data_IF_623000163135
#
_entry.id   IF_623000163135
#
_cell.length_a   1.000
_cell.length_b   1.000
_cell.length_c   1.000
_cell.angle_alpha   90.00
_cell.angle_beta   90.00
_cell.angle_gamma   90.00
#
_symmetry.space_group_name_H-M   'P 1'
#
loop_
_entity.id
_entity.type
_entity.pdbx_description
1 polymer ?
#
# COMPACT_ATOMS: atom_id res chain seq x y z
N UNK A 1 21.83 28.71 53.14
CA UNK A 1 21.36 28.00 51.62
C UNK A 1 22.94 26.67 51.92
N UNK A 2 22.45 25.37 51.89
CA UNK A 2 23.40 24.31 52.08
C UNK A 2 24.19 24.25 50.51
N UNK A 3 23.72 24.22 49.12
CA UNK A 3 23.68 23.35 48.14
C UNK A 3 22.38 23.98 47.22
N UNK A 4 23.07 23.67 46.14
CA UNK A 4 21.93 23.25 44.48
C UNK A 4 22.19 22.15 44.19
N UNK A 5 21.56 21.54 43.40
CA UNK A 5 21.57 19.86 43.02
C UNK A 5 20.91 20.39 41.62
N UNK A 6 21.06 20.16 40.84
CA UNK A 6 21.02 20.69 39.31
C UNK A 6 21.03 19.04 38.72
N UNK A 7 19.64 18.57 38.43
CA UNK A 7 19.40 17.31 37.73
C UNK A 7 19.24 17.44 36.00
N UNK A 8 19.23 16.80 35.05
CA UNK A 8 19.22 17.23 34.12
C UNK A 8 18.42 15.57 33.54
N UNK A 9 17.57 15.40 32.58
CA UNK A 9 16.79 14.28 31.75
C UNK A 9 17.71 14.47 30.14
N UNK A 10 18.59 13.64 29.79
CA UNK A 10 19.37 13.48 28.65
C UNK A 10 18.43 12.99 27.38
N UNK A 11 18.37 14.20 26.75
CA UNK A 11 17.57 13.56 25.30
C UNK A 11 18.16 12.21 24.37
N UNK A 12 17.78 11.01 24.34
CA UNK A 12 18.35 10.69 23.41
C UNK A 12 19.04 10.98 21.81
N UNK A 13 20.08 10.59 21.81
CA UNK A 13 21.01 10.78 20.27
C UNK A 13 19.79 11.00 19.30
N UNK A 14 19.19 9.58 19.02
CA UNK A 14 18.07 9.57 17.99
C UNK A 14 17.02 10.14 17.94
N UNK A 15 16.70 11.32 18.77
CA UNK A 15 15.42 11.86 18.84
C UNK A 15 15.23 12.85 17.62
N UNK A 16 16.24 13.47 17.58
CA UNK A 16 16.54 14.74 16.93
C UNK A 16 15.87 14.29 15.24
N UNK A 17 16.77 13.38 15.45
CA UNK A 17 16.99 12.58 13.92
C UNK A 17 15.52 12.02 13.32
N UNK A 18 14.95 11.23 14.06
CA UNK A 18 13.64 10.69 14.10
C UNK A 18 12.29 11.78 14.17
N UNK A 19 12.59 13.29 15.38
CA UNK A 19 11.51 13.57 14.90
C UNK A 19 11.60 14.91 13.43
N UNK A 20 13.00 15.20 12.50
CA UNK A 20 13.43 15.47 11.43
C UNK A 20 12.60 14.54 10.54
N UNK A 21 12.90 13.39 10.28
CA UNK A 21 12.24 12.79 9.34
C UNK A 21 10.89 12.36 9.78
N UNK A 22 10.12 12.34 10.78
CA UNK A 22 8.80 12.57 10.86
C UNK A 22 7.85 13.83 10.35
N UNK A 23 8.72 14.78 10.91
CA UNK A 23 8.49 16.38 10.34
C UNK A 23 8.03 16.27 8.23
N UNK A 24 9.59 15.71 8.14
CA UNK A 24 9.42 15.76 6.77
C UNK A 24 8.86 15.34 6.34
N UNK A 25 8.02 13.79 6.40
CA UNK A 25 6.97 12.76 6.39
C UNK A 25 5.54 13.43 5.97
N UNK A 26 5.52 14.58 6.98
CA UNK A 26 4.47 15.50 7.07
C UNK A 26 3.75 14.78 8.24
N UNK A 27 4.31 14.66 9.45
CA UNK A 27 3.79 13.92 10.25
C UNK A 27 4.26 14.89 11.41
N UNK A 28 3.22 15.59 11.74
CA UNK A 28 3.64 16.43 13.37
C UNK A 28 3.74 15.98 14.48
N UNK A 29 4.71 15.74 15.31
CA UNK A 29 5.04 16.06 16.63
C UNK A 29 5.10 16.70 17.41
N UNK A 30 3.78 16.49 18.65
CA UNK A 30 3.59 17.05 19.59
C UNK A 30 4.02 16.51 21.06
N UNK A 31 4.58 17.41 21.92
CA UNK A 31 5.10 17.01 23.06
C UNK A 31 3.84 17.36 23.92
N UNK A 32 3.49 16.39 24.93
CA UNK A 32 2.86 16.47 25.56
C UNK A 32 3.20 15.77 27.41
N UNK A 33 3.47 16.73 27.91
CA UNK A 33 3.97 16.88 29.24
C UNK A 33 3.64 17.52 30.81
N UNK A 34 3.79 16.68 31.55
CA UNK A 34 3.45 17.27 33.01
C UNK A 34 4.03 18.36 33.63
N UNK A 35 5.70 18.48 32.85
CA UNK A 35 6.72 18.74 33.47
C UNK A 35 6.31 20.86 33.33
N UNK A 36 7.31 21.42 33.97
CA UNK A 36 7.15 23.05 33.77
C UNK A 36 7.87 23.26 32.23
N UNK A 37 7.03 24.69 31.61
CA UNK A 37 6.89 25.20 30.31
C UNK A 37 8.23 25.53 30.52
N UNK A 38 8.98 26.00 31.25
CA UNK A 38 10.49 25.82 30.93
C UNK A 38 11.21 24.89 30.47
N UNK A 39 11.40 24.04 31.17
CA UNK A 39 11.53 22.68 31.46
C UNK A 39 11.30 21.72 29.91
N UNK A 40 9.89 21.85 29.59
CA UNK A 40 9.52 21.05 28.39
C UNK A 40 10.01 21.71 27.09
N UNK A 41 9.87 23.41 27.20
CA UNK A 41 10.37 23.99 25.70
C UNK A 41 12.64 23.79 25.24
N UNK A 42 12.67 23.52 26.63
CA UNK A 42 14.19 22.95 26.69
C UNK A 42 14.23 21.77 25.96
N UNK A 43 13.50 20.62 26.43
CA UNK A 43 13.88 19.87 26.03
C UNK A 43 13.49 19.78 24.74
N UNK A 44 12.15 19.95 24.46
CA UNK A 44 11.18 20.25 22.42
C UNK A 44 12.24 21.33 21.61
N UNK A 45 12.82 21.51 22.41
CA UNK A 45 13.98 22.59 21.51
C UNK A 45 15.63 21.52 21.33
N UNK A 46 15.76 20.83 22.27
CA UNK A 46 17.11 19.43 21.92
C UNK A 46 16.59 18.56 21.32
N UNK A 47 15.02 18.10 21.41
CA UNK A 47 14.72 16.84 20.58
C UNK A 47 14.33 17.67 19.16
N UNK A 48 14.27 18.66 19.03
CA UNK A 48 14.33 19.17 17.13
C UNK A 48 12.26 19.18 17.05
N UNK A 49 11.87 19.79 17.99
CA UNK A 49 10.20 19.58 17.93
C UNK A 49 9.93 21.03 17.58
N UNK A 50 9.88 21.84 18.27
CA UNK A 50 10.30 23.66 18.42
C UNK A 50 11.59 23.50 17.76
N UNK A 51 11.16 24.47 16.86
CA UNK A 51 12.31 24.74 15.53
C UNK A 51 12.38 26.18 15.25
N UNK A 52 11.03 26.67 15.73
CA UNK A 52 10.56 28.04 15.25
C UNK A 52 10.00 28.89 16.11
N UNK A 53 9.86 30.23 15.75
CA UNK A 53 9.18 31.48 16.32
C UNK A 53 7.90 31.73 16.78
N UNK A 54 7.11 30.75 15.80
CA UNK A 54 5.84 30.23 15.28
C UNK A 54 5.19 29.29 15.99
N UNK A 55 6.24 28.31 16.63
CA UNK A 55 5.83 27.35 17.19
C UNK A 55 4.97 27.55 18.40
N UNK A 56 3.85 26.99 19.05
CA UNK A 56 2.90 27.11 19.85
C UNK A 56 2.92 26.39 21.30
N UNK A 57 3.12 27.04 21.72
CA UNK A 57 3.17 26.51 23.67
C UNK A 57 2.44 26.40 24.21
N UNK A 58 1.63 25.76 24.79
CA UNK A 58 0.48 25.45 25.90
C UNK A 58 0.65 25.17 27.29
N UNK A 59 0.43 25.76 27.85
CA UNK A 59 -0.06 25.25 29.30
C UNK A 59 -1.46 24.43 29.32
N UNK A 60 -1.62 23.80 30.47
CA UNK A 60 -2.97 23.05 31.01
C UNK A 60 -4.12 24.14 30.68
N UNK A 61 -4.08 25.58 31.64
CA UNK A 61 -4.38 26.73 31.74
C UNK A 61 -4.86 27.23 30.90
N UNK A 62 -4.07 27.87 29.82
CA UNK A 62 -3.90 28.40 28.48
C UNK A 62 -5.24 27.27 27.57
N UNK A 63 -4.58 26.15 27.31
CA UNK A 63 -5.21 24.95 26.78
C UNK A 63 -7.03 25.24 26.94
N UNK A 64 -7.22 25.21 29.05
CA UNK A 64 -8.53 24.92 29.04
C UNK A 64 -9.50 26.27 28.67
N UNK A 65 -8.66 27.48 28.96
CA UNK A 65 -9.66 28.40 28.22
C UNK A 65 -9.67 28.95 26.73
N UNK A 66 -9.14 27.81 26.08
CA UNK A 66 -9.27 27.59 24.73
C UNK A 66 -10.58 27.22 24.57
N UNK A 67 -11.72 27.69 23.74
CA UNK A 67 -12.72 27.03 22.88
C UNK A 67 -11.66 25.57 22.15
N UNK A 68 -12.83 24.67 21.68
CA UNK A 68 -12.49 23.31 20.46
C UNK A 68 -12.24 24.47 19.27
N UNK A 69 -12.87 25.39 19.09
CA UNK A 69 -13.11 26.07 17.48
C UNK A 69 -11.45 26.81 17.47
N UNK A 70 -11.21 27.24 18.52
CA UNK A 70 -9.96 28.08 18.75
C UNK A 70 -8.73 26.89 19.00
N UNK A 71 -8.83 26.24 19.46
CA UNK A 71 -8.01 24.99 19.55
C UNK A 71 -7.57 24.11 17.97
N UNK A 72 -8.48 23.81 17.11
CA UNK A 72 -8.52 23.23 16.24
C UNK A 72 -8.02 24.49 15.07
N UNK A 73 -8.27 25.85 15.10
CA UNK A 73 -7.11 26.77 14.06
C UNK A 73 -5.74 26.58 14.46
N UNK A 74 -5.37 26.76 15.80
CA UNK A 74 -4.33 26.66 16.03
C UNK A 74 -3.24 25.08 16.23
N UNK A 75 -4.27 23.80 16.36
CA UNK A 75 -3.22 22.37 16.32
C UNK A 75 -2.04 22.23 14.90
N UNK A 76 -2.32 22.87 14.29
CA UNK A 76 -1.37 22.74 13.13
C UNK A 76 0.09 23.29 13.72
N UNK A 77 0.04 24.02 14.66
CA UNK A 77 1.09 25.15 15.01
C UNK A 77 1.24 24.75 16.80
N UNK A 78 0.75 24.01 17.00
CA UNK A 78 0.77 23.12 18.29
C UNK A 78 2.31 22.15 18.29
N UNK A 79 3.19 22.67 19.24
CA UNK A 79 4.64 21.89 19.27
C UNK A 79 3.91 20.84 20.87
N UNK A 80 4.18 22.02 21.69
CA UNK A 80 4.22 21.53 23.37
C UNK A 80 2.92 21.86 23.94
N UNK A 81 2.52 20.73 24.88
CA UNK A 81 1.47 21.24 25.83
C UNK A 81 2.08 20.53 27.10
N UNK A 82 2.54 21.91 27.90
CA UNK A 82 2.97 21.27 29.87
C UNK A 82 2.13 21.55 30.99
N UNK A 83 2.89 20.85 31.64
CA UNK A 83 1.54 20.85 32.68
C UNK A 83 0.73 20.32 32.00
N UNK A 84 0.24 19.16 31.82
CA UNK A 84 -0.75 18.73 31.00
C UNK A 84 -1.51 17.54 31.86
N UNK A 85 -2.66 17.93 32.15
CA UNK A 85 -3.97 16.57 32.59
C UNK A 85 -4.11 15.29 31.67
N UNK A 86 -4.49 13.89 32.44
CA UNK A 86 -4.96 13.06 31.68
C UNK A 86 -5.87 13.38 30.89
N UNK A 87 -7.50 14.50 30.90
CA UNK A 87 -8.25 14.98 29.88
C UNK A 87 -7.87 15.42 29.15
N UNK A 88 -6.79 16.40 28.78
CA UNK A 88 -6.40 17.35 27.75
C UNK A 88 -5.49 16.54 26.57
N UNK A 89 -5.32 15.42 27.66
CA UNK A 89 -4.11 14.38 25.86
C UNK A 89 -5.62 14.06 25.38
N UNK A 90 -6.76 13.63 26.02
CA UNK A 90 -7.63 13.05 25.38
C UNK A 90 -8.45 14.30 24.30
N UNK A 91 -8.67 15.36 25.04
CA UNK A 91 -9.07 16.63 24.74
C UNK A 91 -8.49 16.55 23.07
N UNK A 92 -6.93 17.05 23.16
CA UNK A 92 -6.52 16.72 21.77
C UNK A 92 -6.19 15.91 20.62
N UNK A 93 -6.67 14.25 21.08
CA UNK A 93 -6.42 13.13 20.10
C UNK A 93 -8.38 13.96 19.37
N UNK A 94 -9.26 14.13 19.93
CA UNK A 94 -10.53 14.67 19.66
C UNK A 94 -11.17 15.92 18.82
N UNK A 95 -9.77 16.66 19.54
CA UNK A 95 -9.96 17.35 18.37
C UNK A 95 -9.55 17.35 17.10
N UNK A 96 -7.98 16.73 17.15
CA UNK A 96 -7.51 16.00 15.75
C UNK A 96 -8.00 15.77 15.09
N UNK A 97 -9.04 14.26 15.82
CA UNK A 97 -9.73 13.95 14.58
C UNK A 97 -11.15 14.17 14.12
N UNK A 98 -11.56 15.24 14.58
CA UNK A 98 -12.66 16.21 14.43
C UNK A 98 -12.32 17.27 12.96
N UNK A 99 -10.79 17.10 12.69
CA UNK A 99 -9.93 18.14 11.89
C UNK A 99 -9.59 17.29 10.57
N UNK A 100 -10.05 15.85 10.72
CA UNK A 100 -10.18 14.74 9.50
C UNK A 100 -8.49 14.05 9.98
N UNK A 101 -7.51 14.37 10.96
CA UNK A 101 -6.37 14.45 10.70
C UNK A 101 -6.11 12.35 11.43
N UNK A 102 -5.90 11.76 11.32
CA UNK A 102 -5.22 10.57 12.17
C UNK A 102 -3.88 10.90 13.31
N UNK A 103 -4.85 10.97 14.46
CA UNK A 103 -4.00 11.04 15.78
C UNK A 103 -3.16 9.48 16.34
N UNK A 104 -2.24 9.56 16.57
CA UNK A 104 -1.58 8.48 17.15
C UNK A 104 -1.17 8.80 18.56
N UNK A 105 -1.13 8.64 19.50
CA UNK A 105 -0.91 8.85 20.81
C UNK A 105 -0.27 7.89 21.73
N UNK A 106 0.98 8.56 22.48
CA UNK A 106 2.08 7.59 23.17
C UNK A 106 1.84 7.69 24.74
N UNK A 107 2.06 6.54 25.29
CA UNK A 107 1.43 6.87 26.70
C UNK A 107 2.32 5.37 27.44
N UNK A 108 2.66 5.54 28.78
CA UNK A 108 3.26 4.58 29.54
C UNK A 108 2.64 3.93 30.92
N UNK A 109 1.78 5.13 31.48
CA UNK A 109 1.09 5.51 32.90
C UNK A 109 -0.94 4.83 32.17
N UNK A 110 -1.34 4.13 33.63
CA UNK A 110 -2.74 4.35 33.79
C UNK A 110 -3.60 5.53 33.26
N UNK A 111 -2.75 6.55 33.18
CA UNK A 111 -3.35 7.67 33.63
C UNK A 111 -3.54 8.12 31.67
N UNK A 112 -2.77 7.32 30.78
CA UNK A 112 -2.99 7.63 29.56
C UNK A 112 -3.71 6.92 28.90
N UNK A 113 -3.75 5.71 29.44
CA UNK A 113 -5.30 4.89 29.06
C UNK A 113 -6.68 5.15 28.31
N UNK A 114 -7.07 6.34 28.91
CA UNK A 114 -8.11 7.04 27.83
C UNK A 114 -8.09 7.50 26.51
N UNK A 115 -6.83 8.30 26.87
CA UNK A 115 -6.02 8.88 25.56
C UNK A 115 -5.62 7.81 24.03
N UNK A 116 -4.92 6.48 25.20
CA UNK A 116 -4.29 6.34 24.10
C UNK A 116 -5.58 5.07 23.31
N UNK A 117 -6.86 4.89 24.26
CA UNK A 117 -8.07 3.97 23.36
C UNK A 117 -8.97 5.07 22.50
N UNK A 118 -8.74 6.41 22.74
CA UNK A 118 -9.28 7.26 21.83
C UNK A 118 -8.56 7.76 20.40
N UNK A 119 -7.03 7.35 20.74
CA UNK A 119 -6.11 7.42 19.46
C UNK A 119 -6.86 7.14 18.13
N UNK A 120 -7.07 7.50 17.08
CA UNK A 120 -6.47 5.95 16.04
C UNK A 120 -5.43 4.96 15.86
N UNK A 121 -4.36 5.16 16.81
CA UNK A 121 -3.19 4.61 16.91
C UNK A 121 -2.63 4.91 18.38
N UNK A 122 -3.10 3.93 19.59
CA UNK A 122 -2.13 3.87 20.48
C UNK A 122 -1.22 3.34 20.48
N UNK A 123 -0.05 3.61 21.10
CA UNK A 123 1.40 3.19 21.75
C UNK A 123 1.74 2.96 22.82
N UNK A 124 2.19 2.27 23.36
CA UNK A 124 2.55 1.80 24.46
C UNK A 124 4.08 1.53 24.83
N UNK A 125 4.78 2.03 25.94
CA UNK A 125 6.09 1.51 25.96
C UNK A 125 6.18 0.26 26.64
N UNK A 126 7.39 -0.52 26.54
CA UNK A 126 7.18 -2.04 26.87
C UNK A 126 7.46 -1.94 28.24
N UNK A 127 7.74 -0.94 29.00
CA UNK A 127 8.17 -0.95 30.33
C UNK A 127 7.03 -0.12 30.98
N UNK A 128 5.94 -0.09 30.04
CA UNK A 128 4.82 0.47 30.63
C UNK A 128 3.72 0.01 31.40
N UNK A 129 3.15 0.62 32.18
CA UNK A 129 1.67 -0.12 32.99
C UNK A 129 0.94 -0.63 32.25
N UNK A 130 0.83 -2.18 32.59
CA UNK A 130 -0.38 -3.30 32.16
C UNK A 130 -1.35 -2.79 31.17
N UNK A 131 -1.84 -1.72 32.06
CA UNK A 131 -3.23 -1.13 31.53
C UNK A 131 -3.14 -0.08 30.49
N UNK A 132 -1.87 0.97 30.52
CA UNK A 132 -1.58 1.14 29.29
C UNK A 132 -0.91 0.06 28.08
N UNK A 133 -0.94 -1.23 27.98
CA UNK A 133 -0.31 -2.07 27.47
C UNK A 133 -1.85 -2.52 26.75
N UNK A 134 -2.85 -2.79 27.11
CA UNK A 134 -3.56 -3.30 27.27
C UNK A 134 -4.67 -2.31 26.50
N UNK A 135 -4.49 -0.94 26.90
CA UNK A 135 -5.32 0.30 25.89
C UNK A 135 -4.91 0.63 24.74
N UNK A 136 -3.44 -0.13 24.31
CA UNK A 136 -3.02 0.45 23.39
C UNK A 136 -2.66 -0.38 22.17
N UNK A 137 -2.51 0.11 20.68
CA UNK A 137 -2.31 -1.25 19.36
C UNK A 137 -1.31 -1.65 19.55
N UNK A 138 -0.26 -1.32 19.64
CA UNK A 138 1.25 -0.95 19.45
C UNK A 138 2.13 -1.08 20.80
N UNK A 139 2.54 -2.17 21.49
CA UNK A 139 4.02 -2.29 22.25
C UNK A 139 4.79 -1.91 21.70
N UNK A 140 5.50 -0.48 22.24
CA UNK A 140 7.06 -0.62 21.95
C UNK A 140 8.06 -1.42 22.51
N UNK A 141 8.58 -2.30 22.59
CA UNK A 141 9.52 -3.09 23.12
C UNK A 141 10.83 -2.77 23.65
N UNK A 142 11.15 -1.41 22.81
CA UNK A 142 12.93 -0.47 23.63
C UNK A 142 12.49 0.80 23.55
N UNK A 143 11.39 0.82 24.21
CA UNK A 143 11.03 2.59 24.69
C UNK A 143 11.34 3.67 24.04
N UNK A 144 11.57 3.05 22.59
CA UNK A 144 12.47 4.27 21.34
C UNK A 144 11.39 4.85 20.39
N UNK A 145 11.48 6.35 20.14
CA UNK A 145 9.99 6.86 19.18
C UNK A 145 10.73 6.47 17.34
N UNK A 146 12.10 5.97 17.44
CA UNK A 146 12.66 5.24 16.49
C UNK A 146 11.86 4.48 15.81
N UNK A 147 11.31 3.24 16.88
CA UNK A 147 10.41 2.63 16.48
C UNK A 147 8.84 2.85 15.95
N UNK A 148 8.47 3.87 16.47
CA UNK A 148 7.16 4.73 15.78
C UNK A 148 7.32 4.97 14.42
N UNK A 149 8.46 5.67 14.09
CA UNK A 149 9.07 6.06 12.74
C UNK A 149 8.70 4.48 11.91
N UNK A 150 9.08 3.82 12.10
CA UNK A 150 9.76 2.66 11.53
C UNK A 150 8.10 2.12 11.56
N UNK A 151 7.35 2.24 12.03
CA UNK A 151 5.51 1.54 12.36
C UNK A 151 5.19 2.29 11.42
N UNK A 152 5.46 3.86 11.13
CA UNK A 152 4.84 4.71 9.96
C UNK A 152 5.59 4.19 8.52
N UNK A 153 7.13 3.90 8.95
CA UNK A 153 7.09 3.79 7.49
C UNK A 153 6.72 1.79 6.90
N UNK A 154 6.65 1.08 7.48
CA UNK A 154 5.76 -0.10 7.61
C UNK A 154 3.98 -0.12 6.98
N UNK A 155 3.73 0.91 8.01
CA UNK A 155 2.03 1.11 7.08
C UNK A 155 2.11 1.89 6.17
N UNK A 156 2.75 2.42 6.00
CA UNK A 156 2.89 3.37 4.76
C UNK A 156 3.05 2.45 3.43
N UNK A 157 4.05 1.61 3.50
CA UNK A 157 4.38 0.20 2.58
C UNK A 157 3.30 -0.60 2.62
N UNK A 158 2.60 -1.27 3.40
CA UNK A 158 0.97 -1.74 3.70
C UNK A 158 0.22 -1.47 2.86
N UNK A 159 0.23 0.12 2.35
CA UNK A 159 -0.89 0.99 2.06
C UNK A 159 -0.56 0.99 0.83
N UNK A 160 0.47 0.91 0.60
CA UNK A 160 1.12 0.43 -1.19
C UNK A 160 0.70 -0.77 -1.64
N UNK A 161 1.39 -1.55 -0.45
CA UNK A 161 1.27 -3.32 -1.35
C UNK A 161 -0.31 -3.92 -1.62
N UNK A 162 -1.12 -3.13 -0.69
CA UNK A 162 -3.21 -3.53 -0.79
C UNK A 162 -3.20 -2.54 -2.06
N UNK A 163 -2.53 -1.28 -2.36
CA UNK A 163 -3.17 -0.70 -3.83
C UNK A 163 -2.50 -1.45 -4.82
N UNK A 164 -1.48 -1.80 -4.52
CA UNK A 164 -1.28 -2.99 -6.29
C UNK A 164 -1.59 -4.13 -6.21
N UNK A 165 -2.43 -4.64 -5.07
CA UNK A 165 -2.57 -6.24 -5.12
C UNK A 165 -4.00 -5.59 -5.45
N UNK A 166 -4.50 -4.16 -5.22
CA UNK A 166 -6.44 -3.92 -5.55
C UNK A 166 -6.33 -3.71 -7.07
N UNK A 167 -5.16 -2.98 -7.46
CA UNK A 167 -4.84 -2.63 -9.20
C UNK A 167 -4.65 -3.92 -9.73
N UNK A 168 -3.80 -5.02 -9.32
CA UNK A 168 -3.50 -6.37 -10.23
C UNK A 168 -5.08 -7.07 -9.98
N UNK A 169 -5.45 -7.53 -9.31
CA UNK A 169 -7.63 -8.13 -8.83
C UNK A 169 -8.10 -7.50 -9.48
N UNK A 170 -8.63 -5.99 -9.41
CA UNK A 170 -9.37 -4.99 -10.32
C UNK A 170 -9.14 -5.62 -11.75
N UNK A 171 -7.41 -5.40 -12.36
CA UNK A 171 -7.86 -5.62 -13.72
C UNK A 171 -7.89 -6.86 -14.20
N UNK A 172 -8.10 -8.04 -13.41
CA UNK A 172 -7.71 -9.33 -13.37
C UNK A 172 -9.41 -9.50 -13.78
N UNK A 173 -10.45 -9.30 -12.84
CA UNK A 173 -11.69 -9.45 -12.94
C UNK A 173 -12.45 -8.53 -13.57
N UNK A 174 -11.76 -7.29 -14.08
CA UNK A 174 -12.48 -6.59 -15.33
C UNK A 174 -12.49 -7.37 -16.36
N UNK A 175 -11.08 -7.31 -16.65
CA UNK A 175 -11.11 -8.27 -17.81
C UNK A 175 -11.58 -9.76 -18.04
N UNK A 176 -11.68 -10.51 -17.20
CA UNK A 176 -11.84 -11.43 -17.00
C UNK A 176 -13.93 -11.71 -17.64
N UNK A 177 -14.39 -10.58 -16.92
CA UNK A 177 -15.86 -10.04 -16.94
C UNK A 177 -16.43 -9.34 -18.14
N UNK A 178 -15.07 -8.82 -18.99
CA UNK A 178 -15.24 -8.06 -20.28
C UNK A 178 -15.14 -9.41 -21.33
N UNK A 179 -14.35 -10.58 -20.77
CA UNK A 179 -14.58 -11.56 -21.96
C UNK A 179 -15.68 -12.18 -22.21
N UNK A 180 -15.83 -12.19 -21.13
CA UNK A 180 -17.39 -13.22 -20.69
C UNK A 180 -18.62 -12.66 -21.23
N UNK A 181 -18.30 -10.98 -21.57
CA UNK A 181 -19.92 -10.47 -22.14
C UNK A 181 -19.64 -10.13 -23.72
N UNK A 182 -18.50 -9.60 -23.90
CA UNK A 182 -18.12 -9.27 -24.68
C UNK A 182 -17.85 -10.33 -25.81
N UNK A 183 -17.59 -11.44 -25.62
CA UNK A 183 -17.40 -12.74 -26.25
C UNK A 183 -18.55 -13.28 -26.67
N UNK A 184 -19.54 -13.29 -26.36
CA UNK A 184 -21.18 -13.62 -26.46
C UNK A 184 -21.61 -12.55 -27.74
N UNK A 185 -22.00 -11.43 -27.26
CA UNK A 185 -22.22 -10.54 -27.33
C UNK A 185 -21.67 -10.48 -29.55
N UNK A 186 -20.13 -10.62 -29.25
CA UNK A 186 -20.07 -10.69 -30.70
C UNK A 186 -19.53 -11.90 -31.76
N UNK A 187 -21.04 -12.64 -31.17
CA UNK A 187 -21.08 -13.56 -31.97
C UNK A 187 -19.85 -14.82 -31.49
N UNK A 188 -18.92 -14.72 -30.86
CA UNK A 188 -17.58 -15.56 -30.56
C UNK A 188 -17.82 -16.41 -29.46
N UNK A 189 -17.70 -17.70 -29.59
CA UNK A 189 -17.71 -18.77 -28.90
C UNK A 189 -16.91 -18.16 -27.02
N UNK A 190 -17.15 -18.79 -26.19
CA UNK A 190 -16.63 -18.20 -24.88
C UNK A 190 -15.34 -18.58 -25.06
N UNK A 191 -14.35 -17.87 -23.94
CA UNK A 191 -12.84 -18.11 -24.31
C UNK A 191 -12.50 -18.82 -23.10
N UNK A 192 -13.40 -18.64 -22.02
CA UNK A 192 -12.68 -19.25 -20.69
C UNK A 192 -13.79 -20.43 -20.08
N UNK A 193 -13.51 -21.58 -19.76
CA UNK A 193 -14.43 -22.73 -19.11
C UNK A 193 -14.53 -21.97 -17.42
N UNK A 194 -15.48 -22.31 -16.80
CA UNK A 194 -15.77 -22.34 -15.91
C UNK A 194 -14.74 -22.70 -14.72
N UNK A 195 -13.92 -23.77 -14.91
CA UNK A 195 -12.75 -24.50 -14.60
C UNK A 195 -11.47 -23.22 -14.91
N UNK A 196 -11.63 -23.04 -16.04
CA UNK A 196 -10.38 -21.51 -16.58
C UNK A 196 -10.51 -20.65 -15.26
N UNK A 197 -11.93 -20.04 -14.95
CA UNK A 197 -12.07 -18.98 -14.66
C UNK A 197 -11.78 -19.44 -13.14
N UNK A 198 -12.01 -20.36 -12.52
CA UNK A 198 -11.96 -20.73 -11.19
C UNK A 198 -10.13 -20.64 -11.40
N UNK A 199 -9.33 -20.99 -12.13
CA UNK A 199 -7.79 -20.90 -11.84
C UNK A 199 -7.65 -19.37 -11.91
N UNK A 200 -7.88 -18.88 -12.64
CA UNK A 200 -7.34 -17.60 -12.95
C UNK A 200 -7.38 -16.62 -11.19
N UNK A 201 -8.91 -17.29 -11.03
CA UNK A 201 -9.61 -16.86 -9.72
C UNK A 201 -8.38 -17.22 -8.27
N UNK A 202 -7.76 -18.14 -8.56
CA UNK A 202 -7.14 -18.75 -7.37
C UNK A 202 -5.81 -17.63 -8.01
N UNK A 203 -5.36 -17.48 -8.76
CA UNK A 203 -4.07 -16.63 -9.24
C UNK A 203 -4.16 -14.96 -8.37
N UNK A 204 -5.73 -14.65 -8.99
CA UNK A 204 -5.32 -13.25 -8.67
C UNK A 204 -5.70 -13.09 -7.10
N UNK A 205 -6.35 -13.93 -6.37
CA UNK A 205 -7.20 -13.53 -4.93
C UNK A 205 -5.90 -14.50 -4.23
N UNK A 206 -5.58 -16.12 -3.78
CA UNK A 206 -4.50 -16.52 -2.85
C UNK A 206 -3.46 -16.15 -3.36
N UNK A 207 -3.01 -16.09 -4.88
CA UNK A 207 -1.45 -16.03 -5.20
C UNK A 207 -1.00 -14.76 -4.98
N UNK A 208 -1.76 -13.84 -5.71
CA UNK A 208 -0.88 -12.61 -6.03
C UNK A 208 -1.57 -11.64 -4.52
N UNK A 209 -2.20 -11.84 -3.58
CA UNK A 209 -2.38 -11.79 -2.09
C UNK A 209 -0.42 -11.96 -1.75
N UNK A 210 -0.24 -13.35 -1.76
CA UNK A 210 1.03 -13.75 -0.83
C UNK A 210 2.26 -13.07 -1.72
N UNK A 211 1.73 -13.14 -3.60
CA UNK A 211 2.93 -11.94 -3.85
C UNK A 211 3.56 -10.20 -3.78
N UNK A 212 1.84 -9.68 -3.54
CA UNK A 212 2.09 -8.48 -3.23
C UNK A 212 1.84 -8.32 -1.99
N UNK A 213 1.80 -9.05 -0.50
CA UNK A 213 1.78 -9.09 0.61
C UNK A 213 3.09 -8.41 1.23
N UNK A 214 4.23 -9.15 0.74
CA UNK A 214 5.96 -8.48 1.07
C UNK A 214 6.69 -7.89 0.45
N UNK A 215 6.34 -6.09 0.07
CA UNK A 215 7.00 -5.64 -0.36
C UNK A 215 7.58 -5.03 0.64
N UNK A 216 9.11 -4.52 0.05
CA UNK A 216 10.05 -4.03 0.93
C UNK A 216 9.70 -2.84 1.14
N UNK A 217 10.02 -2.32 2.69
CA UNK A 217 9.94 -1.24 3.13
C UNK A 217 11.04 -0.30 2.48
N UNK A 218 10.41 0.95 1.96
CA UNK A 218 11.48 1.79 0.89
C UNK A 218 11.36 3.20 1.51
N UNK A 219 12.81 3.65 1.89
CA UNK A 219 12.90 4.65 2.77
C UNK A 219 11.99 5.66 1.98
N UNK A 220 12.04 6.05 0.46
CA UNK A 220 11.30 6.58 -0.47
C UNK A 220 9.84 7.09 0.27
N UNK A 221 8.91 6.33 0.95
CA UNK A 221 7.94 6.28 1.67
C UNK A 221 7.97 7.45 2.28
N UNK A 222 8.94 7.52 3.24
CA UNK A 222 8.31 8.88 3.86
C UNK A 222 9.02 10.43 3.67
N UNK A 223 8.95 10.30 1.86
CA UNK A 223 8.90 11.37 1.44
C UNK A 223 7.80 12.01 1.03
N UNK A 224 6.73 10.92 1.15
CA UNK A 224 5.31 11.47 0.65
C UNK A 224 4.74 11.54 1.60
N UNK A 225 3.51 12.51 1.22
CA UNK A 225 2.66 13.38 2.40
C UNK A 225 1.85 12.08 3.16
N UNK A 226 1.50 12.17 4.19
CA UNK A 226 0.32 11.66 4.64
C UNK A 226 -0.98 11.12 4.02
N UNK A 227 -1.44 10.18 3.86
CA UNK A 227 -3.00 9.98 2.88
C UNK A 227 -3.76 10.97 3.56
N UNK A 228 -4.78 11.62 3.16
CA UNK A 228 -6.17 12.31 3.87
C UNK A 228 -7.26 10.87 3.85
N UNK A 229 -7.85 10.77 4.99
CA UNK A 229 -8.81 10.01 5.54
C UNK A 229 -10.37 9.70 4.65
N UNK A 230 -10.17 11.18 3.85
CA UNK A 230 -11.78 11.18 2.88
C UNK A 230 -10.96 10.43 1.33
N UNK A 231 -9.63 10.58 0.94
CA UNK A 231 -9.28 9.96 -0.25
C UNK A 231 -9.88 8.78 -0.93
N UNK A 232 -10.54 9.16 -2.29
CA UNK A 232 -11.17 7.81 -2.66
C UNK A 232 -9.77 6.53 -2.73
N UNK A 233 -10.53 4.84 -2.22
CA UNK A 233 -9.61 3.84 -2.69
C UNK A 233 -9.18 3.81 -3.69
N UNK A 234 -9.45 4.09 -4.74
CA UNK A 234 -9.23 3.59 -6.40
C UNK A 234 -8.99 5.55 -6.50
N UNK A 235 -7.57 5.52 -6.50
CA UNK A 235 -7.36 7.07 -7.32
C UNK A 235 -7.21 6.81 -8.53
N UNK A 236 -6.36 8.19 -8.99
CA UNK A 236 -7.03 8.35 -10.51
C UNK A 236 -6.01 7.78 -11.31
N UNK A 237 -4.58 7.26 -10.77
CA UNK A 237 -3.63 6.69 -11.73
C UNK A 237 -4.07 5.06 -11.25
N UNK A 238 -4.77 4.75 -9.92
CA UNK A 238 -5.38 3.25 -10.12
C UNK A 238 -5.90 3.15 -10.98
N UNK A 239 -6.85 4.06 -11.56
CA UNK A 239 -7.85 3.97 -12.53
C UNK A 239 -7.71 3.82 -13.67
N UNK A 240 -6.31 3.96 -14.43
CA UNK A 240 -5.33 4.71 -15.72
C UNK A 240 -4.82 3.22 -15.84
N UNK A 241 -4.44 2.75 -14.52
CA UNK A 241 -3.55 1.49 -14.54
C UNK A 241 -4.84 -0.15 -15.08
N UNK A 242 -5.88 0.31 -14.12
CA UNK A 242 -6.40 -0.65 -14.32
C UNK A 242 -7.17 -0.51 -15.78
N UNK A 243 -7.50 0.24 -15.82
CA UNK A 243 -8.58 0.45 -17.52
C UNK A 243 -8.06 0.48 -18.65
N UNK A 244 -6.64 0.93 -18.67
CA UNK A 244 -5.61 0.14 -19.55
C UNK A 244 -5.17 -1.19 -19.96
N UNK A 245 -4.79 -1.45 -18.63
CA UNK A 245 -4.38 -2.84 -18.69
C UNK A 245 -5.34 -3.61 -19.34
N UNK A 246 -6.77 -3.37 -18.40
CA UNK A 246 -8.11 -4.31 -18.74
C UNK A 246 -8.01 -4.27 -20.37
N UNK A 247 -8.51 -3.09 -20.82
CA UNK A 247 -8.71 -2.18 -22.04
C UNK A 247 -7.69 -3.42 -23.39
N UNK A 248 -6.48 -3.22 -22.72
CA UNK A 248 -5.51 -3.86 -24.05
C UNK A 248 -5.41 -5.52 -23.85
N UNK A 249 -5.52 -6.50 -22.47
CA UNK A 249 -5.86 -7.63 -23.07
C UNK A 249 -6.83 -8.11 -23.03
N UNK A 250 -8.13 -7.61 -22.90
CA UNK A 250 -9.26 -7.59 -23.61
C UNK A 250 -9.44 -7.33 -25.14
N UNK A 251 -8.87 -6.24 -25.77
CA UNK A 251 -8.33 -6.23 -27.04
C UNK A 251 -7.85 -7.40 -27.39
N UNK A 252 -6.47 -7.71 -26.84
CA UNK A 252 -5.97 -8.54 -27.39
C UNK A 252 -6.39 -10.09 -27.65
N UNK A 253 -6.81 -10.44 -26.50
CA UNK A 253 -7.93 -11.93 -26.44
C UNK A 253 -8.92 -11.76 -27.51
N UNK A 254 -9.74 -10.44 -27.74
CA UNK A 254 -10.96 -10.61 -29.14
C UNK A 254 -9.95 -10.57 -30.09
N UNK A 255 -9.16 -10.26 -30.38
CA UNK A 255 -8.32 -9.90 -31.85
C UNK A 255 -7.69 -11.45 -32.24
N UNK A 256 -7.34 -12.47 -31.33
CA UNK A 256 -7.19 -13.95 -30.91
C UNK A 256 -8.60 -14.58 -31.60
N UNK A 257 -9.67 -14.31 -31.03
CA UNK A 257 -10.94 -14.94 -31.08
C UNK A 257 -11.57 -14.11 -32.29
N UNK A 258 -11.91 -13.49 -33.44
CA UNK A 258 -11.84 -12.89 -34.26
C UNK A 258 -11.17 -12.85 -35.58
N UNK A 259 -10.02 -13.41 -35.15
CA UNK A 259 -9.21 -13.90 -36.08
C UNK A 259 -8.56 -12.46 -36.82
N UNK A 260 -8.37 -11.49 -36.20
CA UNK A 260 -7.05 -10.10 -36.42
C UNK A 260 -6.36 -10.35 -36.98
N UNK A 261 -6.08 -10.14 -38.24
CA UNK A 261 -5.09 -10.77 -38.68
C UNK A 261 -4.23 -11.82 -39.00
N UNK A 262 -5.20 -12.83 -39.38
CA UNK A 262 -4.86 -14.42 -39.58
C UNK A 262 -4.07 -15.46 -38.88
N UNK A 263 -4.33 -14.77 -37.66
CA UNK A 263 -3.90 -15.38 -36.24
C UNK A 263 -4.47 -16.33 -35.83
N UNK A 264 -5.87 -17.01 -36.17
CA UNK A 264 -6.62 -18.11 -36.28
C UNK A 264 -5.79 -19.07 -37.20
N UNK A 265 -5.20 -18.65 -38.40
CA UNK A 265 -5.06 -19.53 -39.87
C UNK A 265 -3.65 -20.14 -39.47
N UNK A 266 -2.99 -19.19 -38.22
CA UNK A 266 -1.50 -19.56 -37.90
C UNK A 266 -1.84 -20.42 -36.71
N UNK A 267 -2.67 -20.10 -35.62
CA UNK A 267 -2.51 -20.76 -34.94
C UNK A 267 -3.19 -22.51 -35.30
N UNK A 268 -4.24 -22.35 -35.90
CA UNK A 268 -4.77 -23.67 -36.70
C UNK A 268 -4.20 -24.25 -37.27
N UNK A 269 -3.31 -24.32 -38.21
CA UNK A 269 -2.30 -24.57 -39.10
C UNK A 269 -3.31 -24.70 -40.10
N UNK A 270 -4.58 -23.87 -40.24
CA UNK A 270 -5.56 -23.82 -41.69
C UNK A 270 -6.73 -25.09 -41.06
N UNK A 271 -6.51 -25.93 -40.14
CA UNK A 271 -7.88 -26.86 -39.51
C UNK A 271 -8.89 -26.33 -38.91
N UNK A 272 -9.01 -25.16 -38.56
CA UNK A 272 -10.04 -24.72 -38.08
C UNK A 272 -10.48 -25.29 -36.50
N UNK A 273 -9.99 -25.47 -35.93
CA UNK A 273 -10.13 -26.31 -34.30
C UNK A 273 -9.64 -25.45 -33.66
N UNK A 274 -10.84 -25.11 -33.21
CA UNK A 274 -11.23 -24.02 -32.34
C UNK A 274 -10.69 -24.01 -30.85
N UNK A 275 -10.69 -25.30 -30.66
CA UNK A 275 -9.95 -26.28 -28.97
C UNK A 275 -8.33 -25.51 -29.06
N UNK A 276 -7.46 -25.12 -30.15
CA UNK A 276 -6.59 -24.52 -29.71
C UNK A 276 -6.69 -23.30 -29.83
N UNK A 277 -7.68 -22.68 -30.39
CA UNK A 277 -7.17 -21.28 -30.27
C UNK A 277 -8.11 -20.80 -28.90
N UNK A 278 -8.95 -21.06 -28.26
CA UNK A 278 -9.24 -20.74 -27.13
C UNK A 278 -8.34 -21.49 -25.77
N UNK A 279 -7.56 -22.17 -26.12
CA UNK A 279 -6.25 -23.02 -25.14
C UNK A 279 -5.07 -22.01 -25.34
N UNK A 280 -4.88 -21.22 -26.71
CA UNK A 280 -4.22 -20.07 -27.20
C UNK A 280 -4.33 -19.15 -26.43
N UNK A 281 -5.74 -18.74 -26.25
CA UNK A 281 -5.94 -17.37 -26.22
C UNK A 281 -5.88 -17.33 -24.61
N UNK A 282 -6.75 -18.62 -23.66
CA UNK A 282 -5.90 -18.82 -22.16
C UNK A 282 -4.66 -18.87 -21.69
N UNK A 283 -3.82 -18.91 -22.86
CA UNK A 283 -2.38 -19.31 -22.58
C UNK A 283 -1.62 -17.60 -22.58
N UNK A 284 -2.01 -17.34 -23.56
CA UNK A 284 -2.32 -15.10 -23.99
C UNK A 284 -2.56 -14.57 -22.49
N UNK A 285 -3.90 -14.66 -22.04
CA UNK A 285 -4.42 -14.29 -20.98
C UNK A 285 -3.62 -14.44 -20.07
N UNK A 286 -3.18 -15.62 -19.37
CA UNK A 286 -2.71 -15.96 -17.96
C UNK A 286 -0.72 -15.22 -18.10
N UNK A 287 -0.43 -15.40 -19.25
CA UNK A 287 1.24 -14.96 -19.21
C UNK A 287 0.84 -13.02 -19.58
N UNK A 288 -0.01 -12.36 -20.00
CA UNK A 288 -0.53 -11.37 -20.09
C UNK A 288 -0.51 -10.88 -18.59
N UNK A 289 -1.41 -11.94 -18.02
CA UNK A 289 -1.61 -11.41 -16.24
C UNK A 289 -0.50 -11.18 -15.35
N UNK A 290 0.71 -12.33 -15.54
CA UNK A 290 1.46 -12.46 -15.56
C UNK A 290 2.57 -11.53 -15.77
N UNK A 291 2.83 -11.20 -16.50
CA UNK A 291 3.42 -10.05 -17.27
C UNK A 291 3.01 -8.12 -16.60
N UNK A 292 1.66 -8.48 -17.15
CA UNK A 292 1.07 -6.75 -15.96
C UNK A 292 1.43 -7.20 -14.46
N UNK A 293 1.42 -8.17 -14.01
CA UNK A 293 2.08 -8.38 -12.43
C UNK A 293 3.24 -7.21 -11.98
N UNK A 294 4.20 -7.27 -13.13
CA UNK A 294 5.48 -6.62 -12.99
C UNK A 294 5.24 -5.56 -13.13
N UNK A 295 4.24 -4.69 -13.93
CA UNK A 295 4.16 -3.30 -14.47
C UNK A 295 3.11 -2.78 -13.45
N UNK A 296 2.66 -3.51 -12.41
CA UNK A 296 1.89 -2.84 -11.06
C UNK A 296 2.44 -2.46 -10.12
N UNK A 297 3.34 -3.74 -9.87
CA UNK A 297 4.72 -3.57 -8.74
C UNK A 297 5.38 -2.44 -8.77
N UNK A 298 5.95 -2.00 -10.35
CA UNK A 298 6.22 -0.72 -10.06
C UNK A 298 5.87 0.75 -10.87
N UNK A 299 6.47 1.59 -9.83
CA UNK A 299 5.27 2.46 -10.17
C UNK A 299 6.41 3.39 -11.37
N UNK A 300 7.21 3.30 -11.11
CA UNK A 300 8.57 3.47 -12.71
C UNK A 300 8.19 2.95 -13.58
N UNK A 301 9.18 3.08 -14.48
CA UNK A 301 10.00 2.68 -15.55
C UNK A 301 11.04 1.49 -15.77
N UNK A 302 11.58 1.19 -14.43
CA UNK A 302 12.73 0.27 -14.17
C UNK A 302 11.32 -0.38 -13.26
N UNK A 303 10.77 -1.73 -14.20
CA UNK A 303 10.29 -2.82 -14.29
C UNK A 303 10.74 -3.66 -12.89
N UNK A 304 11.82 -4.19 -13.19
CA UNK A 304 12.72 -4.97 -12.02
C UNK A 304 13.57 -4.05 -11.11
N UNK A 305 13.54 -3.24 -10.91
CA UNK A 305 13.51 -1.93 -9.64
C UNK A 305 12.94 -2.90 -8.14
N UNK A 306 13.85 -3.74 -7.60
CA UNK A 306 14.12 -3.76 -6.16
C UNK A 306 13.31 -5.68 -6.29
N UNK A 307 13.67 -6.08 -7.29
CA UNK A 307 13.26 -7.76 -8.09
C UNK A 307 13.96 -8.52 -6.95
N UNK A 308 14.90 -8.36 -6.96
CA UNK A 308 15.67 -9.12 -5.68
C UNK A 308 15.26 -9.27 -3.94
N UNK A 309 14.85 -8.57 -3.70
CA UNK A 309 14.12 -7.92 -2.41
C UNK A 309 12.98 -8.78 -1.86
N UNK A 310 12.25 -8.70 -2.92
CA UNK A 310 10.81 -9.66 -2.71
C UNK A 310 11.03 -10.58 -3.22
N UNK A 311 11.48 -11.76 -2.64
CA UNK A 311 11.99 -13.44 -3.25
C UNK A 311 10.34 -13.80 -3.61
N UNK A 312 10.11 -14.05 -2.61
CA UNK A 312 8.45 -14.39 -2.94
C UNK A 312 7.64 -14.10 -4.27
N UNK A 313 7.31 -12.88 -4.15
CA UNK A 313 7.01 -12.23 -5.67
C UNK A 313 7.45 -13.40 -6.23
N UNK A 314 8.59 -13.55 -6.81
CA UNK A 314 9.53 -14.38 -8.03
C UNK A 314 8.90 -15.68 -8.12
N UNK A 315 8.97 -16.42 -6.97
CA UNK A 315 9.02 -17.82 -6.22
C UNK A 315 7.06 -17.68 -6.67
N UNK A 316 6.11 -17.16 -6.66
CA UNK A 316 4.96 -16.93 -7.11
C UNK A 316 4.60 -17.06 -8.31
N UNK A 317 5.13 -16.05 -9.13
CA UNK A 317 5.24 -16.20 -10.31
C UNK A 317 5.98 -16.93 -11.54
N UNK A 318 6.89 -17.44 -10.87
CA UNK A 318 7.79 -18.83 -11.65
C UNK A 318 6.46 -20.11 -11.39
N UNK A 319 5.91 -20.11 -9.91
CA UNK A 319 5.07 -21.45 -10.02
C UNK A 319 4.06 -21.25 -10.60
N UNK A 320 3.24 -20.37 -10.65
CA UNK A 320 2.25 -19.72 -11.57
C UNK A 320 2.15 -20.30 -13.11
N UNK A 321 3.66 -19.86 -13.62
CA UNK A 321 4.40 -20.10 -15.00
C UNK A 321 4.09 -21.73 -15.34
N UNK A 322 5.00 -22.20 -13.85
CA UNK A 322 5.34 -23.72 -14.43
C UNK A 322 4.05 -24.85 -14.25
N UNK A 323 2.81 -23.93 -13.31
CA UNK A 323 1.54 -24.89 -13.27
C UNK A 323 0.90 -24.87 -14.26
N UNK A 324 0.89 -23.38 -15.07
CA UNK A 324 0.15 -23.32 -16.26
C UNK A 324 0.93 -23.83 -17.31
N UNK A 325 1.88 -23.95 -17.48
CA UNK A 325 2.64 -24.79 -18.41
C UNK A 325 2.10 -26.56 -18.48
N UNK A 326 2.32 -26.77 -17.42
CA UNK A 326 1.85 -28.13 -17.08
C UNK A 326 0.13 -28.58 -17.06
N UNK A 327 -0.69 -27.22 -16.95
CA UNK A 327 -1.94 -27.35 -17.58
C UNK A 327 -2.10 -27.29 -18.54
N UNK A 328 -1.67 -26.80 -19.43
CA UNK A 328 -2.04 -27.04 -20.87
C UNK A 328 -0.96 -27.77 -21.71
N UNK A 329 -0.20 -28.83 -21.19
CA UNK A 329 0.33 -30.16 -21.80
C UNK A 329 -0.28 -31.37 -21.04
N UNK A 330 -1.29 -31.27 -19.91
CA UNK A 330 -1.20 -32.37 -19.41
C UNK A 330 -2.53 -32.47 -19.14
N UNK A 331 -3.46 -31.26 -18.88
CA UNK A 331 -4.83 -30.76 -18.13
C UNK A 331 -5.57 -31.26 -19.02
N UNK A 332 -5.45 -31.66 -20.53
CA UNK A 332 -6.35 -31.97 -21.32
C UNK A 332 -7.85 -32.03 -21.24
N UNK A 333 -8.75 -32.69 -20.45
CA UNK A 333 -9.90 -33.13 -20.41
C UNK A 333 -10.71 -32.13 -19.09
N UNK A 334 -10.12 -32.18 -18.07
CA UNK A 334 -10.21 -31.14 -17.04
C UNK A 334 -10.55 -29.51 -17.35
N UNK A 335 -9.27 -29.28 -18.26
CA UNK A 335 -9.31 -28.10 -18.31
C UNK A 335 -9.34 -27.66 -19.74
N UNK A 336 -9.91 -28.34 -20.34
CA UNK A 336 -10.62 -28.47 -21.49
C UNK A 336 -9.42 -27.73 -22.45
N UNK A 337 -8.01 -28.08 -22.42
CA UNK A 337 -6.99 -27.65 -22.72
C UNK A 337 -6.21 -28.75 -23.76
N UNK A 338 -5.50 -28.14 -25.56
CA UNK A 338 -5.07 -28.56 -25.97
C UNK A 338 -3.95 -28.72 -26.07
N UNK A 339 -2.38 -29.55 -25.89
CA UNK A 339 -1.44 -29.88 -25.67
C UNK A 339 -0.82 -28.60 -27.12
N UNK A 340 -0.04 -27.87 -26.30
CA UNK A 340 0.51 -26.81 -27.50
C UNK A 340 2.26 -26.91 -28.18
N UNK A 341 2.41 -26.95 -29.25
CA UNK A 341 3.60 -27.04 -29.77
C UNK A 341 4.05 -25.77 -29.29
N UNK A 342 5.90 -25.93 -28.76
CA UNK A 342 6.91 -24.82 -28.85
C UNK A 342 6.53 -23.36 -29.62
N UNK A 343 6.52 -23.75 -30.84
CA UNK A 343 6.30 -22.34 -31.52
C UNK A 343 5.34 -21.58 -31.18
N UNK A 344 3.93 -22.13 -31.31
CA UNK A 344 2.53 -21.27 -30.64
C UNK A 344 3.07 -21.03 -29.30
N UNK A 345 3.82 -21.94 -28.02
CA UNK A 345 3.95 -21.47 -26.87
C UNK A 345 4.81 -19.95 -26.79
N UNK A 346 5.93 -20.02 -27.60
CA UNK A 346 6.81 -18.45 -27.66
C UNK A 346 5.69 -17.60 -28.13
N UNK A 347 4.97 -17.86 -29.53
CA UNK A 347 4.22 -16.71 -30.55
C UNK A 347 3.47 -16.09 -29.07
N UNK A 348 2.84 -17.04 -28.07
CA UNK A 348 1.78 -16.63 -27.08
C UNK A 348 2.27 -15.63 -26.05
N UNK A 349 3.42 -15.92 -25.82
CA UNK A 349 4.38 -15.35 -24.73
C UNK A 349 4.84 -13.84 -25.53
N UNK A 350 5.31 -14.14 -26.67
CA UNK A 350 5.76 -12.45 -27.51
C UNK A 350 4.43 -11.56 -27.69
N UNK A 351 3.47 -12.36 -27.42
CA UNK A 351 2.01 -11.38 -27.41
C UNK A 351 1.77 -11.13 -26.42
N UNK A 352 1.89 -11.88 -25.43
CA UNK A 352 1.56 -11.20 -23.80
C UNK A 352 2.62 -10.26 -23.15
N UNK A 353 3.73 -10.35 -23.45
CA UNK A 353 4.87 -9.25 -23.18
C UNK A 353 4.37 -8.43 -23.72
N UNK A 354 3.61 -7.93 -24.89
CA UNK A 354 3.25 -6.86 -25.20
C UNK A 354 2.34 -6.11 -24.15
N UNK A 355 1.89 -5.96 -23.42
CA UNK A 355 0.95 -5.21 -21.81
C UNK A 355 2.12 -4.92 -21.28
N UNK A 356 3.94 -5.00 -21.56
CA UNK A 356 4.74 -4.29 -20.55
C UNK A 356 4.49 -2.99 -21.24
N UNK A 357 4.83 -2.45 -22.90
CA UNK A 357 5.20 -1.32 -23.50
C UNK A 357 4.03 -0.72 -23.65
N UNK A 358 2.85 -1.17 -23.52
CA UNK A 358 1.38 -0.50 -23.35
C UNK A 358 1.30 0.18 -21.82
N UNK A 359 1.64 -0.75 -20.98
CA UNK A 359 1.90 0.45 -19.69
C UNK A 359 3.09 1.36 -19.40
N UNK A 360 4.02 1.30 -20.39
CA UNK A 360 4.85 2.06 -20.53
C UNK A 360 4.61 3.45 -21.10
N UNK A 361 3.85 3.10 -22.35
CA UNK A 361 2.89 4.14 -22.70
C UNK A 361 2.03 5.31 -21.78
N UNK A 362 1.47 4.32 -21.31
CA UNK A 362 0.53 4.61 -20.17
C UNK A 362 1.57 5.46 -19.05
N UNK A 363 2.06 4.89 -18.27
CA UNK A 363 3.36 5.65 -17.12
C UNK A 363 3.67 6.90 -18.27
N UNK A 364 4.12 6.99 -19.29
CA UNK A 364 4.62 8.30 -19.69
C UNK A 364 3.41 9.41 -19.98
N UNK A 365 2.27 8.89 -20.31
CA UNK A 365 1.13 10.03 -20.19
C UNK A 365 0.63 10.53 -18.92
N UNK A 366 1.09 9.36 -17.83
CA UNK A 366 0.25 9.78 -16.98
C UNK A 366 1.51 10.85 -15.81
N UNK A 367 2.88 9.83 -16.01
CA UNK A 367 3.84 10.85 -14.90
C UNK A 367 3.68 12.62 -15.22
N UNK A 368 3.02 13.05 -16.41
CA UNK A 368 2.79 14.60 -16.64
C UNK A 368 1.62 15.36 -15.63
N UNK A 369 1.22 14.79 -14.49
CA UNK A 369 0.20 15.35 -13.63
C UNK A 369 0.17 15.43 -12.48
#
# INVERSE_FOLDING_TARGET
MIGIVCIRDNVRSSIKQTVETMNRAGVQVVMVTGDRKETAVAIAKEAGIVTGENDLVLTHDELSALSDQELKQQLPHLKVVSRALPMDKKRLIEVAQELDMVAGMTGDGVNDSPALKSADVGFSMGDGTEVAREASDIVILNNSLTSIEKAVLYGRTMSKSVSKFIIFQLTVNVTTIAMSLLSPLLGLKEPFTIIQILWVNLIMDTLAALAFGEEPALDRYMNEKPVAKKTNILTGYMKSAIGVASAFITLVCLAILKNVGGIQDFITNGTGNFEMVTTFTFTVFIYAVIFNSFNTRSNGFNIFEHIGKNKKFLIVMISIAVVQTLIIQFGGKVFSTVPMDIQHYIIALLIAVLIIPADFIRKALTKNK
#
